data_IF_951183589925
#
_entry.id   IF_951183589925
#
_cell.length_a   1.000
_cell.length_b   1.000
_cell.length_c   1.000
_cell.angle_alpha   90.00
_cell.angle_beta   90.00
_cell.angle_gamma   90.00
#
_symmetry.space_group_name_H-M   'P 1'
#
loop_
_entity.id
_entity.type
_entity.pdbx_description
1 polymer ?
#
# COMPACT_ATOMS: atom_id res chain seq x y z
N UNK A 1 29.79 5.10 -36.59
CA UNK A 1 29.65 5.81 -37.63
C UNK A 1 28.03 6.19 -37.56
N UNK A 2 27.42 7.23 -37.53
CA UNK A 2 26.64 8.01 -37.49
C UNK A 2 25.57 8.61 -36.42
N UNK A 3 26.63 10.18 -37.23
CA UNK A 3 26.05 11.15 -36.23
C UNK A 3 25.01 11.57 -35.74
N UNK A 4 24.12 11.81 -34.65
CA UNK A 4 23.22 12.10 -34.05
C UNK A 4 23.18 13.85 -34.03
N UNK A 5 22.07 14.44 -34.56
CA UNK A 5 21.54 15.79 -34.76
C UNK A 5 21.44 16.29 -33.82
N UNK A 6 22.32 17.04 -32.62
CA UNK A 6 21.81 18.17 -31.78
C UNK A 6 21.33 19.51 -32.77
N UNK A 7 19.78 19.17 -32.26
CA UNK A 7 18.97 20.72 -32.25
C UNK A 7 19.26 21.28 -31.69
N UNK A 8 20.23 22.48 -31.64
CA UNK A 8 20.43 23.87 -30.89
C UNK A 8 19.16 24.37 -30.64
N UNK A 9 18.57 23.89 -29.32
CA UNK A 9 17.13 25.04 -29.16
C UNK A 9 18.14 26.17 -28.13
N UNK A 10 18.91 27.18 -28.89
CA UNK A 10 19.91 28.03 -27.67
C UNK A 10 19.56 29.25 -27.95
N UNK A 11 18.46 29.81 -28.65
CA UNK A 11 18.20 31.00 -29.21
C UNK A 11 17.18 32.05 -28.31
N UNK A 12 16.03 31.29 -27.53
CA UNK A 12 15.19 32.00 -27.24
C UNK A 12 14.92 32.32 -25.38
N UNK A 13 16.03 32.10 -24.93
CA UNK A 13 16.18 32.17 -23.59
C UNK A 13 16.82 33.41 -23.14
N UNK A 14 17.63 34.37 -24.32
CA UNK A 14 18.10 35.38 -24.33
C UNK A 14 17.41 36.57 -24.60
N UNK A 15 16.51 36.83 -24.86
CA UNK A 15 15.12 37.82 -24.58
C UNK A 15 14.59 37.91 -23.37
N UNK A 16 14.21 37.31 -23.28
CA UNK A 16 12.85 37.73 -21.79
C UNK A 16 13.58 38.09 -20.43
N UNK A 17 14.75 38.02 -20.39
CA UNK A 17 15.49 38.40 -18.93
C UNK A 17 15.60 39.69 -18.99
N UNK A 18 15.37 40.39 -20.13
CA UNK A 18 15.32 41.96 -19.56
C UNK A 18 13.85 43.00 -19.37
N UNK A 19 13.01 42.08 -19.53
CA UNK A 19 11.66 42.92 -19.25
C UNK A 19 11.13 42.43 -17.65
N UNK A 20 12.14 42.80 -16.53
CA UNK A 20 11.00 42.60 -15.05
C UNK A 20 10.20 43.79 -14.80
N UNK A 21 9.34 44.15 -15.22
CA UNK A 21 8.54 44.78 -14.88
C UNK A 21 7.13 44.59 -14.09
N UNK A 22 7.88 45.19 -12.59
CA UNK A 22 6.17 44.87 -11.52
C UNK A 22 5.66 45.71 -12.03
N UNK A 23 4.47 44.78 -12.06
CA UNK A 23 2.94 45.96 -12.67
C UNK A 23 2.50 46.45 -11.46
N UNK A 24 3.28 47.22 -10.46
CA UNK A 24 2.75 48.23 -9.44
C UNK A 24 2.05 49.36 -9.68
N UNK A 25 2.11 50.17 -10.47
CA UNK A 25 1.01 51.15 -10.70
C UNK A 25 -0.16 51.15 -11.19
N UNK A 26 -1.46 50.98 -10.66
CA UNK A 26 -2.70 51.41 -11.60
C UNK A 26 -2.57 52.56 -12.44
N UNK A 27 -2.97 52.59 -13.51
CA UNK A 27 -2.41 53.61 -14.79
C UNK A 27 -3.07 55.13 -13.80
N UNK A 28 -4.24 54.98 -13.43
CA UNK A 28 -5.11 56.50 -12.79
C UNK A 28 -4.42 57.30 -12.18
N UNK A 29 -3.58 56.83 -11.66
CA UNK A 29 -3.51 57.69 -10.24
C UNK A 29 -1.69 57.95 -10.65
N UNK A 30 -1.34 58.31 -11.78
CA UNK A 30 0.22 58.63 -12.06
C UNK A 30 0.02 60.29 -13.17
N UNK A 31 -0.81 60.29 -14.20
CA UNK A 31 -0.89 61.23 -15.23
C UNK A 31 -1.88 61.76 -15.22
N UNK A 32 -2.03 62.57 -13.88
CA UNK A 32 -2.49 64.37 -14.31
C UNK A 32 -1.45 65.06 -14.46
N UNK A 33 -1.31 65.83 -15.97
CA UNK A 33 -0.67 66.46 -16.01
C UNK A 33 0.82 65.94 -17.14
N UNK A 34 0.39 65.73 -18.34
CA UNK A 34 1.41 65.98 -19.52
C UNK A 34 1.04 65.70 -20.89
N UNK A 35 0.84 66.95 -21.79
CA UNK A 35 0.18 67.58 -22.83
C UNK A 35 0.30 66.19 -23.99
N UNK A 36 -0.89 66.17 -24.51
CA UNK A 36 -0.76 65.49 -26.16
C UNK A 36 0.27 65.41 -27.29
N UNK A 37 1.29 64.68 -26.63
CA UNK A 37 1.76 64.42 -27.74
C UNK A 37 1.41 63.12 -28.68
N UNK A 38 0.58 63.36 -29.54
CA UNK A 38 0.07 62.60 -30.74
C UNK A 38 1.47 61.66 -30.92
N UNK A 39 1.64 60.41 -30.40
CA UNK A 39 2.95 59.32 -30.77
C UNK A 39 2.09 58.80 -32.07
N UNK A 40 3.09 58.85 -33.14
CA UNK A 40 2.44 57.86 -34.00
C UNK A 40 2.78 56.52 -34.00
N UNK A 41 1.16 56.01 -34.30
CA UNK A 41 0.36 54.91 -33.98
C UNK A 41 1.32 54.12 -35.49
N UNK A 42 2.05 53.10 -35.27
CA UNK A 42 2.08 52.22 -36.38
C UNK A 42 1.04 51.64 -36.81
N UNK A 43 0.43 52.35 -37.51
CA UNK A 43 -0.90 51.56 -37.79
C UNK A 43 -1.37 50.20 -38.16
N UNK A 44 0.21 49.26 -38.59
CA UNK A 44 -0.11 48.01 -38.90
C UNK A 44 -0.12 47.09 -37.65
N UNK A 45 0.04 47.69 -36.48
CA UNK A 45 0.45 46.66 -35.09
C UNK A 45 -0.74 47.11 -34.05
N UNK A 46 -1.47 46.14 -33.47
CA UNK A 46 -2.21 46.60 -32.39
C UNK A 46 -1.45 46.87 -31.08
N UNK A 47 -1.67 48.07 -30.46
CA UNK A 47 -1.47 49.33 -30.16
C UNK A 47 -2.69 49.42 -28.79
N UNK A 48 -1.77 49.67 -27.50
CA UNK A 48 -2.54 50.13 -26.39
C UNK A 48 -2.31 51.43 -26.33
N UNK A 49 -3.33 52.39 -26.14
CA UNK A 49 -3.71 53.53 -26.32
C UNK A 49 -4.21 54.07 -24.64
N UNK A 50 -4.09 55.07 -24.35
CA UNK A 50 -4.40 55.73 -23.13
C UNK A 50 -5.38 56.77 -23.65
N UNK A 51 -6.67 56.59 -23.17
CA UNK A 51 -7.58 57.25 -23.53
C UNK A 51 -8.73 58.19 -22.56
N UNK A 52 -8.54 58.54 -22.14
CA UNK A 52 -9.07 59.52 -20.59
C UNK A 52 -8.72 58.69 -19.70
N UNK A 53 -9.17 57.95 -18.77
CA UNK A 53 -9.04 56.84 -17.82
C UNK A 53 -7.99 55.46 -17.70
N UNK A 54 -8.92 54.80 -18.89
CA UNK A 54 -8.50 53.29 -19.22
C UNK A 54 -7.33 53.23 -20.65
N UNK A 55 -7.00 52.22 -20.56
CA UNK A 55 -5.97 51.66 -22.28
C UNK A 55 -6.80 51.18 -22.91
N UNK A 56 -7.07 51.24 -24.18
CA UNK A 56 -7.92 51.18 -25.27
C UNK A 56 -6.54 50.19 -26.52
N UNK A 57 -6.77 49.18 -26.89
CA UNK A 57 -6.26 48.87 -27.81
C UNK A 57 -6.94 49.05 -29.31
N UNK A 58 -5.81 49.57 -30.30
CA UNK A 58 -6.08 50.30 -31.35
C UNK A 58 -5.89 49.37 -32.46
N UNK A 59 -6.36 49.13 -34.20
CA UNK A 59 -6.21 49.06 -34.98
C UNK A 59 -6.51 49.88 -36.23
N UNK A 60 -5.55 50.28 -37.05
CA UNK A 60 -6.11 51.05 -38.08
C UNK A 60 -6.61 52.37 -37.65
N UNK A 61 -5.59 53.16 -36.50
CA UNK A 61 -6.20 54.30 -35.85
C UNK A 61 -7.71 53.91 -35.06
N UNK A 62 -8.33 52.91 -35.06
CA UNK A 62 -9.74 53.13 -34.07
C UNK A 62 -9.52 52.22 -32.95
N UNK A 63 -10.36 52.32 -32.21
CA UNK A 63 -10.57 51.21 -30.97
C UNK A 63 -11.05 50.05 -31.53
N UNK A 64 -10.15 48.71 -31.48
CA UNK A 64 -10.69 47.49 -31.64
C UNK A 64 -11.63 46.83 -30.54
N UNK A 65 -13.10 46.81 -30.64
CA UNK A 65 -13.56 46.90 -29.84
C UNK A 65 -13.68 44.81 -30.42
N UNK A 66 -12.97 44.00 -31.30
CA UNK A 66 -13.30 42.93 -31.49
C UNK A 66 -12.35 41.90 -30.68
N UNK A 67 -11.16 42.81 -30.65
CA UNK A 67 -9.82 41.93 -29.61
C UNK A 67 -9.81 41.58 -28.07
N UNK A 68 -9.85 40.70 -28.15
CA UNK A 68 -9.90 40.09 -27.04
C UNK A 68 -8.17 38.95 -26.85
N UNK A 69 -7.25 39.51 -25.90
CA UNK A 69 -6.35 38.89 -25.75
C UNK A 69 -5.09 39.07 -25.14
N UNK A 70 -4.22 39.44 -24.94
CA UNK A 70 -2.81 40.11 -24.18
C UNK A 70 -2.29 41.36 -25.22
N UNK A 71 -2.36 42.62 -24.93
CA UNK A 71 -1.07 43.67 -25.67
C UNK A 71 -0.26 43.97 -24.75
N UNK A 72 0.97 44.78 -25.42
CA UNK A 72 2.08 45.26 -24.58
C UNK A 72 1.81 46.81 -24.88
N UNK A 73 2.04 47.46 -23.84
CA UNK A 73 2.87 49.05 -23.47
C UNK A 73 3.96 49.13 -22.45
N UNK A 74 4.40 50.47 -22.65
CA UNK A 74 5.46 50.42 -21.46
C UNK A 74 5.45 50.57 -20.42
N UNK A 75 4.23 49.53 -19.61
CA UNK A 75 4.17 49.12 -18.24
C UNK A 75 3.99 47.59 -18.21
N UNK A 76 4.11 46.84 -19.39
CA UNK A 76 3.72 45.64 -19.22
C UNK A 76 2.94 44.70 -20.71
N UNK A 77 2.65 43.77 -20.35
CA UNK A 77 1.54 43.33 -20.96
C UNK A 77 0.17 43.12 -20.11
N UNK A 78 -1.02 43.09 -20.58
CA UNK A 78 -2.62 43.57 -20.01
C UNK A 78 -3.13 42.44 -20.74
N UNK A 79 -4.20 42.14 -20.22
CA UNK A 79 -5.66 41.43 -20.65
C UNK A 79 -6.36 42.48 -21.47
N UNK A 80 -6.75 42.13 -22.63
CA UNK A 80 -7.95 43.02 -23.21
C UNK A 80 -9.25 42.09 -22.83
N UNK A 81 -9.95 43.02 -22.98
CA UNK A 81 -11.36 42.51 -23.65
C UNK A 81 -12.16 43.47 -23.78
N UNK A 82 -12.83 43.39 -25.23
CA UNK A 82 -13.97 44.31 -25.97
C UNK A 82 -12.69 45.44 -25.82
N UNK A 83 -11.76 45.04 -26.58
CA UNK A 83 -10.47 46.05 -27.25
C UNK A 83 -10.54 46.93 -25.74
N UNK A 84 -10.29 46.77 -24.20
CA UNK A 84 -10.07 47.09 -23.14
C UNK A 84 -9.28 46.73 -22.39
N UNK A 85 -8.22 47.67 -21.62
CA UNK A 85 -7.87 46.74 -20.54
C UNK A 85 -8.50 46.10 -19.31
N UNK A 86 -8.89 44.91 -18.97
CA UNK A 86 -9.71 44.72 -18.19
C UNK A 86 -8.99 44.67 -16.66
N UNK A 87 -8.75 45.42 -15.71
CA UNK A 87 -7.67 45.46 -14.84
C UNK A 87 -8.62 44.61 -13.70
N UNK A 88 -9.73 43.91 -13.65
CA UNK A 88 -9.93 42.84 -12.68
C UNK A 88 -9.65 41.91 -13.33
N UNK A 89 -8.95 41.22 -14.14
CA UNK A 89 -8.78 39.60 -14.75
C UNK A 89 -7.60 39.46 -13.81
N UNK A 90 -8.21 38.32 -13.21
CA UNK A 90 -6.83 37.17 -13.10
C UNK A 90 -7.22 36.01 -13.41
N UNK A 91 -6.39 35.36 -13.99
CA UNK A 91 -6.38 34.24 -14.53
C UNK A 91 -5.04 34.32 -15.97
N UNK A 92 -5.70 32.80 -16.54
CA UNK A 92 -5.00 32.55 -17.41
C UNK A 92 -5.30 33.07 -18.85
N UNK A 93 -4.56 33.83 -19.91
CA UNK A 93 -4.71 33.95 -21.27
C UNK A 93 -3.35 33.25 -21.94
N UNK A 94 -3.86 33.52 -23.16
CA UNK A 94 -3.37 33.11 -24.46
C UNK A 94 -2.88 33.69 -25.70
N UNK A 95 -1.71 33.62 -26.06
CA UNK A 95 -1.40 34.55 -27.39
C UNK A 95 -0.56 33.58 -28.09
N UNK A 96 0.26 34.00 -28.78
CA UNK A 96 0.85 33.58 -30.15
C UNK A 96 2.19 32.93 -29.12
N UNK A 97 2.37 33.10 -28.24
CA UNK A 97 4.08 33.32 -27.44
C UNK A 97 3.89 31.95 -25.81
N UNK A 98 2.32 31.79 -25.70
CA UNK A 98 1.71 30.41 -25.12
C UNK A 98 0.72 31.25 -24.18
N UNK A 99 0.49 30.74 -22.81
CA UNK A 99 0.13 31.13 -21.98
C UNK A 99 0.58 31.42 -20.82
N UNK A 100 -0.39 32.62 -20.44
CA UNK A 100 0.38 33.45 -19.23
C UNK A 100 -0.64 33.77 -17.99
N UNK A 101 -0.24 33.78 -16.75
CA UNK A 101 -0.95 34.04 -15.78
C UNK A 101 -0.53 35.97 -15.74
N UNK A 102 -2.31 36.09 -15.54
CA UNK A 102 -2.35 37.71 -15.63
C UNK A 102 -2.96 37.77 -13.96
N UNK A 103 -2.71 38.61 -13.50
CA UNK A 103 -3.37 39.08 -12.12
C UNK A 103 -3.73 40.61 -11.93
N UNK A 104 -4.77 41.18 -11.95
CA UNK A 104 -4.98 42.35 -11.51
C UNK A 104 -4.85 43.07 -13.49
N UNK A 105 -5.05 42.49 -14.22
CA UNK A 105 -4.79 43.16 -15.75
C UNK A 105 -3.74 42.84 -16.21
N UNK A 106 -2.90 42.43 -15.52
CA UNK A 106 -1.36 42.22 -15.66
C UNK A 106 -0.59 41.17 -15.70
N UNK A 107 0.22 40.75 -16.75
CA UNK A 107 1.09 39.41 -16.91
C UNK A 107 1.55 39.36 -15.43
N UNK A 108 1.56 38.69 -14.27
CA UNK A 108 2.51 38.44 -13.08
C UNK A 108 3.43 37.76 -13.61
N UNK A 109 4.80 38.24 -14.01
CA UNK A 109 6.20 37.49 -13.69
C UNK A 109 6.65 37.24 -13.14
N UNK A 110 6.10 37.12 -11.39
CA UNK A 110 6.55 36.42 -10.30
C UNK A 110 6.03 35.19 -10.27
N UNK A 111 4.53 34.89 -10.51
CA UNK A 111 4.05 34.21 -10.30
C UNK A 111 4.71 32.83 -10.50
N UNK A 112 4.66 31.99 -9.72
CA UNK A 112 5.22 30.67 -10.22
C UNK A 112 4.48 29.50 -9.06
N UNK A 113 3.45 28.79 -9.73
CA UNK A 113 2.25 27.81 -9.23
C UNK A 113 1.63 27.18 -9.98
N UNK A 114 0.35 26.85 -9.38
CA UNK A 114 -0.58 26.38 -10.49
C UNK A 114 -1.77 26.92 -10.48
N UNK A 115 -2.48 27.50 -12.35
CA UNK A 115 -3.51 28.03 -12.24
C UNK A 115 -4.63 27.41 -13.00
N UNK A 116 -5.69 27.49 -13.16
CA UNK A 116 -7.01 26.44 -14.27
C UNK A 116 -7.35 27.54 -15.01
N UNK A 117 -7.34 26.69 -16.11
CA UNK A 117 -8.27 26.88 -17.45
C UNK A 117 -9.25 25.70 -18.12
N UNK A 118 -9.63 26.22 -18.83
CA UNK A 118 -10.88 25.82 -19.46
C UNK A 118 -10.45 24.01 -19.78
N UNK A 119 -8.81 23.46 -20.01
CA UNK A 119 -8.57 22.81 -20.51
C UNK A 119 -7.91 21.88 -19.35
N UNK A 120 -8.06 22.48 -17.89
CA UNK A 120 -7.11 21.77 -16.59
C UNK A 120 -6.17 22.58 -16.03
N UNK A 121 -5.47 22.18 -15.07
CA UNK A 121 -4.83 23.08 -13.76
C UNK A 121 -2.98 22.66 -15.00
N UNK A 122 -2.82 23.63 -14.59
CA UNK A 122 -0.99 24.00 -15.19
C UNK A 122 -0.15 24.53 -14.22
N UNK A 123 1.10 24.12 -14.70
CA UNK A 123 2.20 24.14 -13.67
C UNK A 123 2.96 25.64 -14.40
N UNK A 124 3.25 26.74 -13.52
CA UNK A 124 3.79 28.28 -14.43
C UNK A 124 4.63 28.21 -13.26
N UNK A 125 5.97 29.26 -14.00
CA UNK A 125 6.89 29.29 -13.82
C UNK A 125 7.13 30.83 -14.24
N UNK A 126 7.51 31.59 -13.68
CA UNK A 126 7.93 33.40 -13.99
C UNK A 126 6.97 33.88 -15.05
N UNK A 127 5.59 33.85 -14.37
CA UNK A 127 4.23 33.91 -15.11
C UNK A 127 3.57 33.20 -16.81
N UNK A 128 4.86 32.21 -16.97
CA UNK A 128 4.93 31.47 -17.97
C UNK A 128 3.89 29.94 -17.48
N UNK A 129 3.44 28.96 -19.04
CA UNK A 129 3.01 27.86 -17.98
C UNK A 129 4.34 27.31 -18.45
N UNK A 130 5.21 26.47 -17.82
CA UNK A 130 6.19 25.71 -17.94
C UNK A 130 5.53 24.10 -18.38
N UNK A 131 5.83 23.86 -19.79
CA UNK A 131 5.53 22.73 -20.48
C UNK A 131 6.58 21.60 -20.36
N UNK A 132 7.63 21.86 -20.02
CA UNK A 132 8.76 21.01 -19.65
C UNK A 132 8.38 20.59 -18.17
N UNK A 133 8.08 21.31 -17.35
CA UNK A 133 7.35 20.56 -15.90
C UNK A 133 6.92 18.98 -16.16
N UNK A 134 7.67 18.06 -15.53
CA UNK A 134 7.57 16.72 -14.97
C UNK A 134 7.90 16.64 -13.16
N UNK A 135 6.85 16.39 -12.63
CA UNK A 135 7.03 16.16 -11.46
C UNK A 135 5.76 16.04 -10.57
N UNK A 136 6.04 16.71 -9.10
CA UNK A 136 4.80 16.89 -8.12
C UNK A 136 4.95 18.14 -7.37
N UNK A 137 3.66 19.02 -7.68
CA UNK A 137 3.36 19.54 -6.98
C UNK A 137 2.57 20.30 -6.47
N UNK A 138 1.92 21.25 -5.18
CA UNK A 138 1.27 21.21 -4.50
C UNK A 138 0.32 22.62 -4.82
N UNK A 139 -1.15 22.10 -4.36
CA UNK A 139 -1.87 23.73 -4.34
C UNK A 139 -3.08 23.70 -3.03
N UNK A 140 -4.36 24.19 -3.49
CA UNK A 140 -4.72 24.25 -2.36
C UNK A 140 -5.81 22.92 -2.01
N UNK A 141 -5.91 21.85 -2.86
CA UNK A 141 -6.27 21.20 -3.00
C UNK A 141 -5.65 19.44 -3.03
N UNK A 142 -4.44 19.63 -2.57
CA UNK A 142 -3.37 18.64 -2.30
C UNK A 142 -2.49 18.75 -3.58
N UNK A 143 -1.06 17.50 -3.26
CA UNK A 143 -0.10 17.37 -3.98
C UNK A 143 -0.32 16.64 -5.14
N UNK A 144 -0.27 16.83 -6.69
CA UNK A 144 -0.71 16.31 -8.00
C UNK A 144 0.73 16.25 -9.27
N UNK A 145 0.34 14.97 -9.63
CA UNK A 145 1.49 14.71 -10.39
C UNK A 145 1.13 15.31 -11.70
N UNK A 146 2.17 16.24 -12.38
CA UNK A 146 2.57 16.57 -13.31
C UNK A 146 3.37 16.40 -14.49
N UNK A 147 2.47 15.94 -15.66
CA UNK A 147 3.06 15.48 -17.14
C UNK A 147 3.10 16.21 -18.36
N UNK A 148 4.68 17.38 -18.53
CA UNK A 148 3.70 18.34 -19.77
C UNK A 148 3.66 19.53 -19.21
N UNK A 149 3.75 19.92 -18.01
CA UNK A 149 3.32 20.96 -17.18
C UNK A 149 1.35 21.15 -17.05
N UNK A 150 1.28 19.79 -17.44
CA UNK A 150 -0.42 19.94 -16.97
C UNK A 150 -0.23 18.59 -15.86
N UNK A 151 -1.74 18.98 -15.08
CA UNK A 151 -2.12 17.91 -14.26
C UNK A 151 -2.54 16.50 -14.78
N UNK A 152 -1.53 15.27 -14.24
CA UNK A 152 -2.02 14.54 -15.30
C UNK A 152 -3.01 13.36 -14.40
N UNK A 153 -4.11 13.50 -14.58
CA UNK A 153 -5.00 12.88 -13.74
C UNK A 153 -5.08 11.11 -13.96
N UNK A 154 -4.64 10.53 -15.03
CA UNK A 154 -4.56 9.07 -15.50
C UNK A 154 -3.38 8.55 -14.50
N UNK A 155 -2.16 9.62 -13.66
CA UNK A 155 -1.47 8.86 -12.46
C UNK A 155 -2.09 8.10 -11.54
N UNK A 156 -1.82 6.83 -11.25
CA UNK A 156 -2.25 6.07 -10.45
C UNK A 156 -0.94 4.93 -9.34
N UNK A 157 -1.07 4.70 -8.44
CA UNK A 157 -0.32 3.69 -8.26
C UNK A 157 0.92 4.27 -7.64
N UNK A 158 2.38 3.41 -7.33
CA UNK A 158 3.67 4.67 -7.49
C UNK A 158 4.64 4.90 -8.67
N UNK A 159 4.60 6.11 -8.18
CA UNK A 159 5.33 7.19 -8.64
C UNK A 159 6.56 7.53 -7.52
N UNK A 160 7.78 8.03 -8.51
CA UNK A 160 9.02 7.98 -7.78
C UNK A 160 8.58 9.73 -7.58
N UNK A 161 9.44 10.38 -6.72
CA UNK A 161 9.74 12.14 -6.56
C UNK A 161 11.07 12.05 -6.50
N UNK A 162 11.59 12.59 -7.34
CA UNK A 162 13.42 13.39 -7.03
C UNK A 162 13.49 14.11 -5.98
N UNK A 163 12.23 14.72 -6.01
CA UNK A 163 12.95 15.84 -5.11
C UNK A 163 12.44 15.50 -3.49
N UNK A 164 11.74 14.34 -3.27
CA UNK A 164 11.99 13.61 -1.48
C UNK A 164 12.64 12.48 -1.53
N UNK A 165 13.33 12.14 -2.91
CA UNK A 165 13.80 10.81 -3.25
C UNK A 165 12.64 9.46 -2.40
N UNK A 166 11.80 9.58 -2.61
CA UNK A 166 10.64 8.51 -2.65
C UNK A 166 9.98 7.79 -2.91
N UNK A 167 8.75 6.83 -3.18
CA UNK A 167 7.60 6.70 -3.84
C UNK A 167 6.04 7.06 -2.96
N UNK A 168 5.36 7.73 -4.09
CA UNK A 168 4.45 8.03 -3.89
C UNK A 168 2.91 7.52 -4.31
N UNK A 169 1.70 7.02 -3.41
CA UNK A 169 1.03 6.38 -3.81
C UNK A 169 -0.06 7.33 -4.43
N UNK A 170 -0.72 7.28 -6.02
CA UNK A 170 -1.49 8.06 -6.53
C UNK A 170 -2.44 7.23 -7.27
N UNK A 171 -3.55 8.33 -6.75
CA UNK A 171 -4.95 7.52 -7.29
C UNK A 171 -5.81 9.01 -8.05
N UNK A 172 -5.98 8.79 -9.30
CA UNK A 172 -6.71 9.92 -10.21
C UNK A 172 -5.90 10.94 -10.28
N UNK A 173 -4.05 11.21 -10.24
CA UNK A 173 -3.70 11.84 -10.29
C UNK A 173 -3.31 12.74 -9.04
N UNK A 174 -3.54 12.92 -7.84
CA UNK A 174 -3.35 13.20 -6.72
C UNK A 174 -2.91 11.88 -6.00
N UNK A 175 -2.06 12.48 -4.71
CA UNK A 175 -1.00 11.61 -3.54
C UNK A 175 -2.04 11.07 -2.87
N UNK A 176 -2.46 9.84 -2.78
CA UNK A 176 -3.26 9.46 -1.86
C UNK A 176 -2.57 8.89 -0.39
N UNK A 177 -2.82 9.80 0.51
CA UNK A 177 -2.53 10.05 2.06
C UNK A 177 -2.80 8.92 2.79
N UNK A 178 -4.34 8.39 2.37
CA UNK A 178 -5.13 7.82 2.97
C UNK A 178 -4.82 5.97 2.53
N UNK A 179 -3.81 5.68 1.62
CA UNK A 179 -3.53 4.59 1.44
C UNK A 179 -2.42 4.00 1.86
N UNK A 180 -2.77 3.14 3.18
CA UNK A 180 -1.77 2.21 3.81
C UNK A 180 -2.25 0.65 3.00
N UNK A 181 -1.19 -0.08 2.93
CA UNK A 181 -1.23 -1.71 2.50
C UNK A 181 -0.16 -2.04 1.43
N UNK A 182 -0.22 -2.46 0.57
CA UNK A 182 0.64 -3.05 -0.49
C UNK A 182 0.34 -2.42 -2.01
N UNK A 183 1.55 -1.95 -2.79
CA UNK A 183 1.72 -1.39 -4.07
C UNK A 183 2.74 -1.83 -4.82
N UNK A 184 2.32 -2.27 -6.11
CA UNK A 184 3.11 -2.73 -7.17
C UNK A 184 3.69 -1.71 -8.01
N UNK A 185 5.36 -1.76 -8.31
CA UNK A 185 5.63 -0.90 -9.50
C UNK A 185 6.76 -1.82 -10.49
N UNK A 186 7.64 -1.67 -11.22
CA UNK A 186 8.19 -1.88 -12.17
C UNK A 186 9.53 -2.81 -11.15
N UNK A 187 9.52 -2.58 -9.62
CA UNK A 187 10.69 -3.13 -8.73
C UNK A 187 10.54 -4.15 -8.11
N UNK A 188 8.75 -4.04 -8.46
CA UNK A 188 8.27 -5.16 -7.15
C UNK A 188 7.00 -4.58 -6.17
N UNK A 189 6.41 -5.50 -4.87
CA UNK A 189 5.61 -5.23 -4.14
C UNK A 189 6.10 -4.45 -2.82
N UNK A 190 5.84 -3.26 -2.59
CA UNK A 190 5.80 -2.32 -1.71
C UNK A 190 4.96 -2.27 -0.57
N UNK A 191 5.50 -2.71 0.66
CA UNK A 191 4.43 -1.76 1.87
C UNK A 191 4.92 -0.21 1.60
N UNK A 192 3.24 0.13 1.82
CA UNK A 192 2.89 1.90 1.62
C UNK A 192 2.28 2.09 2.92
N UNK A 193 2.62 3.22 3.44
CA UNK A 193 2.17 4.24 5.18
C UNK A 193 1.92 5.09 4.94
N UNK A 194 0.66 5.78 4.98
CA UNK A 194 0.12 6.93 4.73
C UNK A 194 0.26 7.61 3.53
N UNK A 195 0.24 6.70 2.31
CA UNK A 195 0.59 7.44 0.92
C UNK A 195 1.41 7.22 0.50
N UNK A 196 3.25 6.58 1.47
CA UNK A 196 4.37 6.86 0.82
C UNK A 196 4.95 5.35 0.91
N UNK A 197 5.98 4.98 0.20
CA UNK A 197 6.57 3.51 0.58
C UNK A 197 7.49 3.30 1.90
N UNK A 198 7.90 2.62 2.67
CA UNK A 198 7.82 2.34 4.24
C UNK A 198 8.99 1.30 3.59
N UNK A 199 10.00 1.85 3.55
CA UNK A 199 11.31 1.16 3.23
C UNK A 199 12.27 0.30 4.40
N UNK A 200 11.44 1.03 5.37
CA UNK A 200 11.87 0.50 6.97
C UNK A 200 11.37 -0.81 6.99
N UNK A 201 9.82 -1.19 6.55
CA UNK A 201 8.72 -1.92 7.14
C UNK A 201 9.97 -3.33 7.01
N UNK A 202 9.52 -4.23 8.03
CA UNK A 202 9.63 -5.61 8.43
C UNK A 202 9.17 -6.51 9.05
N UNK A 203 8.16 -7.34 7.77
CA UNK A 203 7.10 -7.38 8.86
C UNK A 203 6.04 -8.54 7.86
N UNK A 204 4.52 -8.98 8.21
CA UNK A 204 3.51 -9.70 7.48
C UNK A 204 2.93 -8.16 6.43
N UNK A 205 2.36 -8.65 5.76
CA UNK A 205 1.61 -7.55 5.32
C UNK A 205 0.46 -8.46 4.03
N UNK A 206 -1.22 -8.06 4.00
CA UNK A 206 -1.68 -9.17 3.09
C UNK A 206 -2.46 -8.41 2.29
N UNK A 207 -2.61 -8.95 1.03
CA UNK A 207 -3.27 -8.00 -0.38
C UNK A 207 -4.13 -9.31 -0.77
N UNK A 208 -4.94 -8.81 -2.13
CA UNK A 208 -5.87 -10.36 -2.20
C UNK A 208 -5.14 -11.44 -3.12
N UNK A 209 -3.67 -11.61 -3.11
CA UNK A 209 -2.95 -12.60 -2.79
C UNK A 209 -2.80 -13.35 -2.38
N UNK A 210 -2.57 -12.95 -1.23
CA UNK A 210 -2.35 -13.56 0.32
C UNK A 210 -1.51 -12.53 1.11
N UNK A 211 -1.28 -13.46 2.40
CA UNK A 211 0.10 -12.83 3.21
C UNK A 211 1.39 -13.01 3.09
N UNK A 212 2.26 -11.48 2.48
CA UNK A 212 3.57 -11.87 2.58
C UNK A 212 4.74 -11.30 3.90
N UNK A 213 5.52 -12.20 3.50
CA UNK A 213 6.60 -11.38 4.33
C UNK A 213 7.81 -9.93 3.50
N UNK A 214 7.92 -8.97 4.44
CA UNK A 214 8.41 -7.96 3.58
C UNK A 214 9.98 -7.67 4.51
N UNK A 215 10.77 -7.54 3.79
CA UNK A 215 12.11 -7.07 4.19
C UNK A 215 12.67 -5.59 3.33
N UNK A 216 12.91 -4.85 4.49
CA UNK A 216 13.11 -2.86 4.08
C UNK A 216 11.87 -2.68 2.87
N UNK A 217 10.85 -2.94 3.56
CA UNK A 217 9.88 -2.28 2.61
C UNK A 217 9.43 -2.95 1.44
N UNK A 218 10.33 -4.32 0.42
CA UNK A 218 9.38 -4.87 -0.14
C UNK A 218 9.54 -6.45 0.30
N UNK A 219 8.78 -6.60 -1.06
CA UNK A 219 8.55 -8.57 -0.29
C UNK A 219 9.81 -9.34 -0.87
N UNK A 220 9.67 -10.03 0.43
CA UNK A 220 10.93 -10.90 0.12
C UNK A 220 10.65 -12.43 -0.45
N UNK A 221 10.85 -12.60 -1.37
CA UNK A 221 10.31 -13.62 -2.26
C UNK A 221 11.33 -15.24 -1.89
N UNK A 222 12.35 -14.53 -1.34
CA UNK A 222 13.50 -15.87 -0.97
C UNK A 222 13.34 -16.05 0.25
N UNK A 223 12.30 -15.61 1.81
CA UNK A 223 12.04 -15.92 2.57
C UNK A 223 11.24 -17.74 2.52
N UNK A 224 12.29 -18.59 3.63
CA UNK A 224 11.34 -19.54 3.71
C UNK A 224 11.99 -19.49 5.19
N UNK A 225 10.99 -20.03 6.53
CA UNK A 225 11.10 -20.22 7.66
C UNK A 225 9.88 -19.59 8.62
N UNK A 226 9.43 -18.97 9.51
CA UNK A 226 8.35 -18.69 11.00
C UNK A 226 8.51 -17.05 10.91
N UNK A 227 7.49 -16.06 10.56
CA UNK A 227 7.52 -14.97 10.93
C UNK A 227 6.32 -14.41 11.67
N UNK A 228 6.45 -13.56 12.63
CA UNK A 228 5.28 -12.94 13.55
C UNK A 228 4.51 -12.25 12.78
N UNK A 229 3.46 -12.13 13.57
CA UNK A 229 2.09 -10.87 13.26
C UNK A 229 1.70 -10.67 14.31
N UNK A 230 2.57 -9.87 15.20
CA UNK A 230 1.93 -9.36 16.04
C UNK A 230 1.99 -11.30 17.41
N UNK A 231 1.07 -11.18 17.95
CA UNK A 231 0.62 -12.79 19.22
C UNK A 231 1.10 -13.88 17.91
N UNK A 232 0.65 -13.89 16.73
CA UNK A 232 0.95 -14.95 15.97
C UNK A 232 2.10 -15.27 15.09
N UNK A 233 2.77 -16.76 15.30
CA UNK A 233 4.21 -16.69 14.24
C UNK A 233 3.22 -18.37 12.97
N UNK A 234 3.82 -17.62 12.16
CA UNK A 234 3.28 -17.79 10.23
C UNK A 234 4.49 -18.54 9.67
N UNK A 235 4.08 -19.88 9.21
CA UNK A 235 5.48 -20.43 8.23
C UNK A 235 5.31 -20.20 7.02
N UNK A 236 6.09 -19.34 6.37
CA UNK A 236 6.20 -18.62 5.39
C UNK A 236 7.54 -19.94 4.49
N UNK A 237 6.94 -20.16 3.30
CA UNK A 237 7.59 -20.39 2.02
C UNK A 237 7.35 -19.66 1.02
N UNK A 238 8.74 -19.31 0.17
CA UNK A 238 8.90 -18.26 -0.79
C UNK A 238 8.39 -16.84 -0.50
N UNK A 239 8.60 -16.25 0.64
CA UNK A 239 7.75 -15.25 1.05
C UNK A 239 6.41 -15.23 0.97
N UNK A 240 5.56 -16.39 0.60
CA UNK A 240 4.25 -16.13 1.33
C UNK A 240 3.82 -17.28 2.24
N UNK A 241 2.80 -16.38 3.35
CA UNK A 241 2.25 -17.21 4.38
C UNK A 241 1.92 -18.60 3.72
N UNK A 242 2.01 -19.98 4.09
CA UNK A 242 1.71 -21.11 3.64
C UNK A 242 0.17 -21.80 4.14
N UNK A 243 -0.73 -20.95 3.84
CA UNK A 243 -2.24 -20.99 4.83
C UNK A 243 -2.63 -22.35 4.49
N UNK A 244 -1.97 -23.36 3.41
CA UNK A 244 -2.09 -24.48 2.88
C UNK A 244 -1.57 -25.51 3.72
N UNK A 245 -0.61 -25.21 4.18
CA UNK A 245 0.29 -26.23 4.88
C UNK A 245 -0.25 -26.63 6.34
N UNK A 246 -0.19 -27.92 6.66
CA UNK A 246 -0.65 -28.23 7.94
C UNK A 246 0.48 -29.54 8.38
N UNK A 247 1.27 -29.53 9.35
CA UNK A 247 2.44 -30.57 9.79
C UNK A 247 3.51 -29.74 10.51
N UNK A 248 4.35 -30.59 10.95
CA UNK A 248 5.38 -30.64 11.41
C UNK A 248 7.17 -29.82 11.14
N UNK A 249 7.40 -28.57 11.28
CA UNK A 249 8.31 -27.53 10.71
C UNK A 249 9.13 -27.42 11.93
N UNK A 250 10.81 -27.79 11.78
CA UNK A 250 11.15 -27.69 12.81
C UNK A 250 11.12 -27.84 14.07
N UNK A 251 10.63 -28.72 14.24
CA UNK A 251 9.78 -29.54 15.58
C UNK A 251 8.71 -28.48 16.22
N UNK A 252 7.97 -27.59 15.17
CA UNK A 252 7.22 -26.74 15.72
C UNK A 252 5.57 -26.98 14.66
N UNK A 253 4.67 -27.44 15.65
CA UNK A 253 3.39 -27.86 14.90
C UNK A 253 2.82 -26.74 14.14
N UNK A 254 2.31 -26.50 13.30
CA UNK A 254 1.51 -25.62 11.95
C UNK A 254 0.64 -26.45 11.74
N UNK A 255 -0.88 -25.39 11.81
CA UNK A 255 -1.58 -25.47 10.97
C UNK A 255 -2.35 -24.84 10.23
N UNK A 256 -2.76 -24.75 8.93
CA UNK A 256 -3.34 -23.91 8.27
C UNK A 256 -2.21 -22.29 8.50
N UNK A 257 -1.01 -22.56 8.13
CA UNK A 257 0.16 -22.02 7.98
C UNK A 257 0.64 -21.34 9.42
N UNK A 258 -0.24 -21.13 10.31
CA UNK A 258 0.09 -20.91 11.91
C UNK A 258 0.97 -21.54 12.49
N UNK A 259 1.98 -21.28 13.57
CA UNK A 259 2.54 -22.09 14.28
C UNK A 259 1.38 -22.33 15.72
N UNK A 260 1.28 -22.70 15.96
CA UNK A 260 0.08 -23.52 17.23
C UNK A 260 1.09 -23.76 18.42
N UNK A 261 0.73 -23.88 19.54
CA UNK A 261 1.39 -23.58 20.88
C UNK A 261 0.74 -25.22 21.52
N UNK A 262 1.74 -25.93 21.75
CA UNK A 262 1.61 -27.57 22.03
C UNK A 262 1.81 -27.61 23.48
N UNK A 263 0.91 -28.63 24.25
CA UNK A 263 1.22 -29.48 25.43
C UNK A 263 1.56 -30.70 25.06
N UNK A 264 2.31 -31.02 26.32
CA UNK A 264 2.67 -32.74 26.02
C UNK A 264 1.87 -33.71 27.04
N UNK A 265 1.16 -34.26 26.41
CA UNK A 265 0.32 -35.26 27.14
C UNK A 265 1.73 -36.76 27.67
N UNK A 266 1.32 -36.88 28.68
CA UNK A 266 1.87 -38.30 29.08
C UNK A 266 1.07 -39.48 28.98
N UNK A 267 1.33 -40.36 28.05
CA UNK A 267 0.29 -41.51 27.84
C UNK A 267 0.91 -43.05 28.50
N UNK A 268 0.01 -42.83 29.44
CA UNK A 268 0.53 -44.44 30.38
C UNK A 268 -0.37 -45.18 30.30
N UNK A 269 0.20 -46.73 29.75
CA UNK A 269 -0.22 -48.03 29.07
C UNK A 269 -0.16 -48.39 30.33
N UNK A 270 -1.39 -49.58 30.79
CA UNK A 270 -1.47 -50.04 32.06
C UNK A 270 -1.60 -51.73 31.56
N UNK A 271 -0.55 -52.80 31.72
CA UNK A 271 -1.06 -53.60 31.60
C UNK A 271 -1.93 -54.43 33.01
N UNK A 272 -3.15 -55.02 32.30
CA UNK A 272 -3.70 -55.67 33.19
C UNK A 272 -3.82 -57.58 33.47
N UNK A 273 -3.26 -57.82 34.73
CA UNK A 273 -3.38 -59.20 34.66
C UNK A 273 -4.24 -59.89 34.64
N UNK A 274 -4.15 -61.22 34.16
CA UNK A 274 -4.78 -61.91 33.38
C UNK A 274 -5.59 -63.31 33.99
N UNK A 275 -4.77 -63.03 34.84
CA UNK A 275 -5.26 -64.59 35.81
C UNK A 275 -5.95 -64.13 36.93
N UNK A 276 -6.61 -62.64 37.07
CA UNK A 276 -8.01 -62.61 38.09
C UNK A 276 -8.82 -62.69 36.84
N UNK A 277 -10.04 -63.26 37.07
CA UNK A 277 -11.27 -63.05 36.98
C UNK A 277 -11.61 -62.00 36.76
N UNK A 278 -12.23 -60.94 36.00
CA UNK A 278 -12.82 -60.11 36.21
C UNK A 278 -13.86 -60.40 37.12
N UNK A 279 -14.27 -59.72 38.25
CA UNK A 279 -15.37 -59.60 39.09
C UNK A 279 -16.09 -58.56 38.79
N UNK A 280 -17.32 -58.94 38.46
CA UNK A 280 -18.48 -57.84 37.96
C UNK A 280 -17.82 -56.88 39.37
N UNK A 281 -17.81 -55.88 39.00
CA UNK A 281 -17.87 -54.73 39.81
C UNK A 281 -16.18 -54.27 41.01
N UNK A 282 -15.25 -54.60 40.70
CA UNK A 282 -14.00 -54.08 41.25
C UNK A 282 -12.89 -54.41 40.24
N UNK A 283 -12.83 -53.19 39.33
CA UNK A 283 -11.78 -53.07 39.15
C UNK A 283 -10.39 -52.90 39.14
N UNK A 284 -9.76 -53.49 38.89
CA UNK A 284 -8.61 -54.13 38.99
C UNK A 284 -7.33 -52.84 38.78
N UNK A 285 -7.46 -51.77 39.23
CA UNK A 285 -6.63 -50.64 39.41
C UNK A 285 -5.34 -50.16 39.49
N UNK A 286 -4.59 -51.47 39.56
CA UNK A 286 -3.45 -51.66 40.16
C UNK A 286 -2.09 -52.17 39.35
N UNK A 287 -2.80 -52.38 37.95
CA UNK A 287 -2.13 -52.54 36.69
C UNK A 287 -1.04 -51.96 36.68
N UNK A 288 0.16 -52.98 36.48
CA UNK A 288 1.47 -52.27 35.96
C UNK A 288 1.55 -51.66 35.04
N UNK A 289 2.13 -49.96 35.11
CA UNK A 289 2.81 -49.60 34.11
C UNK A 289 3.50 -50.84 33.40
N UNK A 290 3.12 -50.38 32.03
CA UNK A 290 3.62 -51.26 30.39
C UNK A 290 4.48 -50.49 29.92
N UNK A 291 3.98 -49.33 29.47
CA UNK A 291 5.33 -48.34 28.53
C UNK A 291 4.23 -47.07 29.16
N UNK A 292 5.71 -45.93 28.91
CA UNK A 292 4.96 -44.68 29.05
C UNK A 292 5.39 -43.77 27.37
N UNK A 293 4.73 -43.50 26.52
CA UNK A 293 5.01 -42.70 25.66
C UNK A 293 4.21 -40.67 25.49
N UNK A 294 4.93 -40.13 25.30
CA UNK A 294 4.45 -38.77 25.08
C UNK A 294 3.98 -38.15 23.79
N UNK A 295 2.53 -37.31 23.74
CA UNK A 295 1.67 -36.83 22.69
C UNK A 295 2.33 -35.95 22.87
N UNK A 296 2.42 -35.07 21.40
CA UNK A 296 2.36 -33.45 21.28
C UNK A 296 1.16 -33.30 21.24
N UNK A 297 0.64 -32.39 21.67
CA UNK A 297 -0.46 -32.05 21.19
C UNK A 297 -0.84 -30.37 21.10
N UNK A 298 -1.32 -29.98 20.42
CA UNK A 298 -2.03 -28.42 19.80
C UNK A 298 -3.02 -28.04 20.86
N UNK A 299 -2.79 -26.83 21.39
CA UNK A 299 -3.45 -25.91 22.17
C UNK A 299 -4.32 -24.89 21.54
N UNK A 300 -5.07 -23.52 21.70
CA UNK A 300 -5.67 -22.48 21.62
C UNK A 300 -4.83 -21.71 22.62
N UNK A 301 -5.07 -20.43 22.58
CA UNK A 301 -3.80 -19.65 23.63
C UNK A 301 -4.21 -19.32 25.15
N UNK A 302 -5.35 -19.82 25.78
CA UNK A 302 -5.82 -20.19 26.86
C UNK A 302 -5.08 -22.00 27.55
N UNK A 303 -4.43 -22.43 26.00
CA UNK A 303 -3.74 -23.77 26.45
C UNK A 303 -4.91 -24.99 26.55
N UNK A 304 -6.39 -25.00 26.04
CA UNK A 304 -6.93 -25.83 25.52
C UNK A 304 -6.86 -26.37 24.66
N UNK A 305 -6.94 -27.92 24.51
CA UNK A 305 -7.32 -28.84 23.31
C UNK A 305 -8.40 -28.40 22.50
N UNK A 306 -8.53 -27.73 21.16
CA UNK A 306 -9.85 -27.45 20.44
C UNK A 306 -9.88 -28.67 20.10
N UNK A 307 -9.26 -29.20 19.14
CA UNK A 307 -9.53 -30.56 18.39
C UNK A 307 -9.38 -31.72 18.98
N UNK A 308 -10.35 -32.42 18.12
CA UNK A 308 -10.33 -33.77 18.35
C UNK A 308 -9.03 -34.90 18.71
N UNK A 309 -8.47 -35.32 19.21
CA UNK A 309 -7.02 -36.21 19.41
C UNK A 309 -7.36 -37.69 19.60
N UNK A 310 -6.67 -38.18 18.83
CA UNK A 310 -6.67 -39.84 18.29
C UNK A 310 -5.10 -40.39 18.31
N UNK A 311 -5.46 -41.44 19.65
CA UNK A 311 -4.13 -42.37 19.31
C UNK A 311 -4.15 -43.04 18.28
N UNK A 312 -3.01 -42.95 17.50
CA UNK A 312 -2.35 -44.14 16.47
C UNK A 312 -2.31 -45.76 16.44
N UNK A 313 -1.24 -45.58 18.04
CA UNK A 313 -0.83 -46.83 18.47
C UNK A 313 -1.35 -47.02 19.59
N UNK A 314 -1.81 -48.15 19.85
CA UNK A 314 -2.57 -48.59 21.39
C UNK A 314 -1.51 -49.79 21.87
N UNK A 315 -0.65 -49.97 21.02
CA UNK A 315 0.39 -51.60 21.88
C UNK A 315 1.83 -50.76 21.31
N UNK A 316 2.58 -51.20 22.26
CA UNK A 316 4.17 -51.14 21.78
C UNK A 316 4.36 -52.24 20.34
N UNK A 317 5.30 -52.20 19.37
CA UNK A 317 5.58 -52.99 18.53
C UNK A 317 6.08 -54.10 19.11
N UNK A 318 6.59 -54.06 19.92
CA UNK A 318 6.75 -55.61 20.23
C UNK A 318 6.11 -56.40 21.26
N UNK A 319 4.79 -56.13 21.19
CA UNK A 319 3.72 -57.09 21.67
C UNK A 319 2.79 -57.69 20.52
N UNK A 320 3.33 -57.41 19.14
CA UNK A 320 3.21 -58.26 17.98
C UNK A 320 3.16 -59.70 17.91
N UNK A 321 4.29 -59.62 18.87
CA UNK A 321 4.76 -61.63 19.03
C UNK A 321 4.22 -62.24 19.80
N UNK A 322 3.22 -61.87 20.64
CA UNK A 322 2.46 -62.49 21.66
C UNK A 322 0.96 -62.78 21.46
N UNK A 323 0.60 -62.39 20.65
CA UNK A 323 -0.65 -62.36 20.51
C UNK A 323 -1.41 -63.45 19.77
N UNK A 324 -1.02 -64.61 19.64
CA UNK A 324 -1.39 -66.02 18.79
C UNK A 324 -2.51 -66.44 20.23
N UNK A 325 -3.52 -66.35 19.59
CA UNK A 325 -4.67 -66.55 20.70
C UNK A 325 -5.73 -65.97 21.67
N UNK A 326 -5.21 -64.43 21.53
CA UNK A 326 -5.55 -63.77 22.72
C UNK A 326 -6.54 -62.39 21.92
N UNK A 327 -7.33 -61.86 22.55
CA UNK A 327 -8.17 -60.92 21.87
C UNK A 327 -7.86 -59.52 22.94
N UNK A 328 -7.50 -58.38 22.03
CA UNK A 328 -6.93 -56.89 23.39
C UNK A 328 -7.88 -56.22 23.27
N UNK A 329 -8.23 -55.76 24.19
CA UNK A 329 -9.20 -54.47 24.28
C UNK A 329 -8.53 -53.58 24.47
N UNK A 330 -9.03 -52.35 25.04
CA UNK A 330 -8.09 -51.20 25.11
C UNK A 330 -9.27 -50.16 25.73
N UNK A 331 -8.91 -49.92 26.81
CA UNK A 331 -9.95 -48.89 28.25
C UNK A 331 -9.51 -47.87 28.74
N UNK A 332 -10.16 -46.80 28.27
CA UNK A 332 -10.28 -45.27 28.81
C UNK A 332 -10.38 -44.91 30.30
N UNK A 333 -11.11 -45.88 30.65
CA UNK A 333 -11.58 -45.86 32.02
C UNK A 333 -11.29 -47.26 33.02
N UNK A 334 -10.77 -46.50 34.33
CA UNK A 334 -9.90 -47.95 35.19
C UNK A 334 -11.58 -49.01 35.16
N UNK A 335 -12.63 -48.22 35.22
CA UNK A 335 -13.95 -49.31 35.85
C UNK A 335 -14.75 -50.15 34.36
N UNK A 336 -14.18 -50.38 33.32
CA UNK A 336 -14.16 -51.16 32.40
C UNK A 336 -15.22 -50.60 31.04
N UNK A 337 -15.60 -49.19 31.58
CA UNK A 337 -16.57 -48.43 31.05
C UNK A 337 -16.02 -48.02 29.76
N UNK A 338 -16.25 -48.73 28.61
CA UNK A 338 -15.75 -47.34 27.19
C UNK A 338 -15.14 -48.45 26.06
N UNK A 339 -14.18 -47.89 25.34
CA UNK A 339 -13.68 -48.11 24.68
C UNK A 339 -13.50 -50.04 24.44
N UNK A 340 -14.05 -50.74 23.40
CA UNK A 340 -13.76 -52.36 24.04
C UNK A 340 -13.49 -53.00 22.24
N UNK A 341 -13.10 -52.18 21.30
CA UNK A 341 -12.05 -52.39 20.17
C UNK A 341 -11.02 -51.42 19.63
N UNK A 342 -9.47 -51.75 19.19
CA UNK A 342 -8.56 -51.05 18.53
C UNK A 342 -9.39 -50.02 17.58
N UNK A 343 -10.26 -50.52 16.74
CA UNK A 343 -10.73 -49.64 16.00
C UNK A 343 -11.58 -48.72 16.47
N UNK A 344 -12.91 -49.13 17.54
CA UNK A 344 -13.06 -48.07 18.34
C UNK A 344 -12.11 -46.95 19.05
N UNK A 345 -11.65 -47.37 19.39
CA UNK A 345 -10.16 -46.66 20.74
C UNK A 345 -9.28 -45.60 19.58
N UNK A 346 -9.39 -45.80 18.25
CA UNK A 346 -8.81 -45.58 17.30
C UNK A 346 -9.20 -43.93 16.18
N UNK A 347 -10.68 -44.28 16.86
CA UNK A 347 -11.76 -43.21 16.44
C UNK A 347 -12.37 -42.39 17.33
N UNK A 348 -11.95 -42.61 18.80
CA UNK A 348 -12.21 -41.90 19.79
C UNK A 348 -11.24 -40.90 20.24
N UNK A 349 -12.22 -39.54 20.20
CA UNK A 349 -11.42 -38.43 20.63
C UNK A 349 -11.35 -38.74 21.95
N UNK A 350 -9.56 -38.52 22.42
CA UNK A 350 -9.24 -38.96 23.83
C UNK A 350 -9.32 -37.67 24.89
N UNK A 351 -9.77 -36.43 24.22
CA UNK A 351 -9.45 -35.14 25.40
C UNK A 351 -10.60 -35.45 26.25
N UNK A 352 -11.58 -36.06 26.89
CA UNK A 352 -11.95 -35.97 27.76
C UNK A 352 -11.75 -36.97 28.80
N UNK A 353 -10.41 -37.82 28.52
CA UNK A 353 -10.33 -38.64 29.39
C UNK A 353 -8.48 -38.34 29.74
N UNK A 354 -7.98 -36.86 29.37
CA UNK A 354 -6.83 -36.46 30.04
C UNK A 354 -7.26 -35.41 31.10
N UNK A 355 -6.32 -36.15 32.00
CA UNK A 355 -6.81 -35.60 33.55
C UNK A 355 -4.53 -34.71 33.81
N UNK A 356 -4.73 -34.10 34.11
CA UNK A 356 -3.76 -33.04 34.76
C UNK A 356 -2.56 -33.74 33.37
N UNK A 357 -2.93 -33.34 32.17
CA UNK A 357 -1.93 -34.09 31.19
C UNK A 357 -1.75 -35.72 30.86
N UNK A 358 -2.57 -36.35 31.80
CA UNK A 358 -1.95 -37.80 31.92
C UNK A 358 -3.15 -38.13 30.85
N UNK A 359 -3.05 -39.38 30.07
CA UNK A 359 -3.75 -40.16 30.18
C UNK A 359 -3.59 -41.44 29.93
N UNK A 360 -4.23 -42.62 30.78
CA UNK A 360 -4.28 -43.33 30.93
C UNK A 360 -5.06 -44.75 30.18
N UNK A 361 -4.35 -45.69 29.60
CA UNK A 361 -4.85 -46.35 28.76
C UNK A 361 -4.60 -47.62 29.49
N UNK A 362 -6.02 -48.67 29.71
CA UNK A 362 -5.77 -50.16 30.25
C UNK A 362 -6.00 -50.91 29.08
N UNK A 363 -5.18 -52.02 29.14
CA UNK A 363 -5.04 -52.96 28.12
C UNK A 363 -5.22 -54.24 28.97
N UNK A 364 -6.24 -54.90 28.10
CA UNK A 364 -6.65 -56.44 28.83
C UNK A 364 -6.54 -57.11 27.70
N UNK A 365 -6.39 -58.47 27.71
CA UNK A 365 -6.02 -59.73 27.34
C UNK A 365 -7.36 -60.89 27.92
N UNK A 366 -7.95 -61.08 26.89
CA UNK A 366 -8.54 -62.75 26.93
C UNK A 366 -8.20 -63.55 25.72
N UNK A 367 -8.43 -64.50 26.42
CA UNK A 367 -7.93 -65.67 25.65
C UNK A 367 -9.31 -66.12 25.42
N UNK A 368 -8.59 -66.44 23.58
CA UNK A 368 -10.00 -66.98 22.75
C UNK A 368 -10.38 -68.56 23.16
#
# INVERSE_FOLDING_TARGET
>A
MTKSKLFKLTAVAGAVAALMFTCAVSPAKTYAGESSEQRFIDSSKESLVLDGDTWHCYKDGQIDYEYDGIALNEYGWWKINDGTVDFNYTGMVQNENGWWYVKDGCVDWTYSGMALNKYGWWKYNNGFVDFGYNGIALNDYGWWKFTNGSVDFNANGLVFDEATNTWWYFNGGAIDFAFDGMALNDYGWWKVNNGSVNFGFNGLCSNEYGTWKFNNGTVDFGYNGFAADGENTWYVVNGRVATEYSGTVDGKEVRNGQVMDTIVIQVVHHDRDRTGAVTEGNPDTSGLVGYTEYLTVPVDKEGNITEPVYISNWYPDDYKGFISGYIITAELLADGTGIHSKEEAQRTDIRPYIKDGVLNVYLSWFMM
#
